data_IF_849386508327
#
_entry.id   IF_849386508327
#
_cell.length_a   1.000
_cell.length_b   1.000
_cell.length_c   1.000
_cell.angle_alpha   90.00
_cell.angle_beta   90.00
_cell.angle_gamma   90.00
#
_symmetry.space_group_name_H-M   'P 1'
#
loop_
_entity.id
_entity.type
_entity.pdbx_description
1 polymer ?
#
# COMPACT_ATOMS: atom_id res chain seq x y z
N UNK A 1 29.53 3.70 16.68
CA UNK A 1 28.46 3.14 17.23
C UNK A 1 27.06 4.07 17.55
N UNK A 2 27.78 5.10 16.86
CA UNK A 2 26.21 6.65 17.42
C UNK A 2 25.68 6.34 15.50
N UNK A 3 26.19 5.77 14.36
CA UNK A 3 25.93 5.72 12.87
C UNK A 3 24.93 4.92 12.93
N UNK A 4 25.44 3.42 13.65
CA UNK A 4 24.48 2.05 13.67
C UNK A 4 22.96 2.30 14.14
N UNK A 5 23.15 2.79 15.71
CA UNK A 5 21.86 3.64 15.71
C UNK A 5 21.07 4.42 15.46
N UNK A 6 21.36 5.63 14.72
CA UNK A 6 20.71 6.63 13.64
C UNK A 6 20.30 5.44 12.48
N UNK A 7 20.85 4.91 11.80
CA UNK A 7 20.37 3.94 11.07
C UNK A 7 19.50 2.84 10.64
N UNK A 8 19.31 2.13 12.04
CA UNK A 8 18.81 1.58 12.70
C UNK A 8 17.41 2.12 13.22
N UNK A 9 17.28 3.15 13.62
CA UNK A 9 16.08 3.84 13.97
C UNK A 9 15.41 4.55 12.51
N UNK A 10 16.14 5.13 11.94
CA UNK A 10 15.38 5.68 10.12
C UNK A 10 14.83 4.27 9.81
N UNK A 11 15.24 3.66 9.38
CA UNK A 11 14.76 2.15 9.03
C UNK A 11 13.77 1.72 9.64
N UNK A 12 13.05 1.89 11.14
CA UNK A 12 11.98 1.18 11.89
C UNK A 12 11.07 2.64 11.45
N UNK A 13 11.54 3.82 11.17
CA UNK A 13 10.25 4.88 10.73
C UNK A 13 10.08 4.32 9.15
N UNK A 14 10.88 4.38 8.65
CA UNK A 14 10.77 4.09 7.20
C UNK A 14 9.93 2.68 6.85
N UNK A 15 9.89 1.80 7.71
CA UNK A 15 9.38 0.76 7.29
C UNK A 15 7.51 0.81 7.87
N UNK A 16 7.65 1.49 8.88
CA UNK A 16 6.52 2.28 9.91
C UNK A 16 5.89 3.03 9.05
N UNK A 17 6.17 4.05 8.46
CA UNK A 17 5.50 4.94 7.56
C UNK A 17 5.20 3.93 6.26
N UNK A 18 6.13 3.27 5.84
CA UNK A 18 5.24 2.60 4.59
C UNK A 18 3.74 1.55 5.15
N UNK A 19 3.73 0.89 5.88
CA UNK A 19 2.72 -0.04 6.61
C UNK A 19 1.69 0.63 6.49
N UNK A 20 1.87 1.75 7.44
CA UNK A 20 0.65 2.94 7.54
C UNK A 20 0.32 3.17 6.16
N UNK A 21 1.05 3.61 5.53
CA UNK A 21 0.71 3.91 3.51
C UNK A 21 -0.36 3.20 3.04
N UNK A 22 0.28 1.42 3.08
CA UNK A 22 -0.14 0.79 2.39
C UNK A 22 -1.39 -0.19 3.46
N UNK A 23 -1.89 0.49 4.80
CA UNK A 23 -3.31 0.40 5.49
C UNK A 23 -3.86 1.72 4.93
N UNK A 24 -3.52 2.95 4.86
CA UNK A 24 -4.29 3.49 4.14
C UNK A 24 -5.06 3.32 2.62
N UNK A 25 -4.35 2.92 2.18
CA UNK A 25 -4.54 2.50 0.48
C UNK A 25 -5.15 1.48 0.69
N UNK A 26 -5.33 0.56 1.59
CA UNK A 26 -6.17 -0.84 1.56
C UNK A 26 -7.59 0.10 1.96
N UNK A 27 -7.32 0.51 2.93
CA UNK A 27 -8.79 1.04 3.39
C UNK A 27 -9.61 1.85 2.30
N UNK A 28 -8.56 2.91 1.76
CA UNK A 28 -9.70 3.72 0.83
C UNK A 28 -9.59 3.09 -0.54
N UNK A 29 -8.89 1.98 -0.53
CA UNK A 29 -8.67 1.37 -2.26
C UNK A 29 -9.82 1.47 -2.58
N UNK A 30 -11.15 0.87 -2.07
CA UNK A 30 -12.79 0.92 -2.26
C UNK A 30 -13.21 2.02 -3.49
N UNK A 31 -13.23 3.05 -2.27
CA UNK A 31 -13.66 4.28 -2.67
C UNK A 31 -12.74 5.69 -3.95
N UNK A 32 -11.70 4.89 -3.63
CA UNK A 32 -10.61 5.75 -4.46
C UNK A 32 -10.45 5.17 -5.99
N UNK A 33 -10.39 3.46 -5.45
CA UNK A 33 -10.48 2.64 -6.83
C UNK A 33 -11.61 3.04 -7.74
N UNK A 34 -12.98 3.07 -6.93
CA UNK A 34 -14.35 3.05 -7.58
C UNK A 34 -14.34 5.19 -8.51
N UNK A 35 -13.63 6.09 -7.80
CA UNK A 35 -13.62 7.44 -8.16
C UNK A 35 -12.68 7.55 -9.28
N UNK A 36 -11.74 6.86 -9.33
CA UNK A 36 -10.32 6.85 -9.93
C UNK A 36 -10.74 6.18 -11.09
N UNK A 37 -11.49 4.99 -11.18
CA UNK A 37 -11.85 3.87 -12.03
C UNK A 37 -13.14 5.29 -12.72
N UNK A 38 -13.88 5.08 -11.93
CA UNK A 38 -15.55 6.49 -12.72
C UNK A 38 -14.32 7.60 -13.75
N UNK A 39 -13.25 8.24 -13.26
CA UNK A 39 -12.53 9.49 -13.59
C UNK A 39 -11.53 9.17 -14.99
N UNK A 40 -11.81 7.79 -15.05
CA UNK A 40 -10.85 7.26 -15.86
C UNK A 40 -11.56 6.44 -17.29
N UNK A 41 -12.44 5.84 -16.51
CA UNK A 41 -13.55 5.63 -17.60
C UNK A 41 -14.32 6.91 -18.65
N UNK A 42 -14.74 7.47 -17.66
CA UNK A 42 -15.24 8.59 -18.40
C UNK A 42 -14.95 9.38 -19.10
N UNK A 43 -13.17 9.26 -19.28
CA UNK A 43 -12.55 9.40 -20.64
C UNK A 43 -12.71 8.64 -22.23
N UNK A 44 -13.06 7.41 -21.54
CA UNK A 44 -13.49 6.47 -22.60
C UNK A 44 -14.60 6.97 -22.89
N UNK A 45 -14.99 7.34 -24.53
CA UNK A 45 -16.39 7.50 -25.15
C UNK A 45 -16.37 5.98 -25.70
N UNK A 46 -17.98 5.50 -25.70
CA UNK A 46 -18.30 4.64 -26.34
C UNK A 46 -18.20 3.25 -25.63
N UNK A 47 -17.60 3.04 -24.19
CA UNK A 47 -17.64 1.87 -23.20
C UNK A 47 -19.07 1.41 -23.22
N UNK A 48 -19.13 0.22 -23.27
CA UNK A 48 -20.64 -0.46 -22.95
C UNK A 48 -20.09 -0.98 -21.38
N UNK A 49 -21.80 -0.75 -20.49
CA UNK A 49 -21.67 -1.04 -19.24
C UNK A 49 -20.89 -2.44 -18.25
N UNK A 50 -20.91 -3.41 -19.44
CA UNK A 50 -20.47 -4.76 -19.28
C UNK A 50 -18.87 -4.60 -18.93
N UNK A 51 -18.28 -4.08 -20.07
CA UNK A 51 -17.00 -3.82 -19.80
C UNK A 51 -16.22 -2.88 -18.76
N UNK A 52 -17.36 -1.27 -18.11
CA UNK A 52 -16.88 -0.45 -17.63
C UNK A 52 -16.56 -1.05 -16.33
N UNK A 53 -18.06 -2.04 -15.84
CA UNK A 53 -17.73 -2.78 -14.49
C UNK A 53 -16.82 -3.70 -14.34
N UNK A 54 -16.11 -4.57 -15.66
CA UNK A 54 -14.99 -5.18 -15.20
C UNK A 54 -13.91 -4.78 -15.17
N UNK A 55 -13.96 -3.34 -15.55
CA UNK A 55 -12.62 -2.73 -15.85
C UNK A 55 -12.51 -1.90 -14.46
N UNK A 56 -13.74 -1.13 -13.71
CA UNK A 56 -13.62 -0.97 -12.46
C UNK A 56 -13.23 -1.98 -11.50
N UNK A 57 -13.76 -3.46 -11.45
CA UNK A 57 -13.42 -4.14 -10.69
C UNK A 57 -12.27 -4.28 -10.44
N UNK A 58 -11.52 -4.91 -11.77
CA UNK A 58 -10.03 -4.58 -11.88
C UNK A 58 -9.06 -3.47 -11.80
N UNK A 59 -9.92 -2.06 -11.91
CA UNK A 59 -8.89 -1.08 -10.65
C UNK A 59 -8.84 -1.10 -9.84
N UNK A 60 -9.96 -1.51 -8.85
CA UNK A 60 -10.16 -1.92 -7.82
C UNK A 60 -9.09 -3.18 -6.99
N UNK A 61 -9.30 -3.97 -7.52
CA UNK A 61 -8.08 -4.97 -7.45
C UNK A 61 -6.88 -4.78 -7.11
N UNK A 62 -6.37 -3.89 -8.07
CA UNK A 62 -4.99 -3.34 -8.36
C UNK A 62 -4.42 -2.33 -7.22
N UNK A 63 -5.61 -1.54 -6.33
CA UNK A 63 -5.42 -0.83 -5.80
C UNK A 63 -5.20 -1.46 -4.48
N UNK A 64 -5.88 -2.15 -4.59
CA UNK A 64 -6.35 -3.27 -3.14
C UNK A 64 -4.53 -4.49 -2.94
N UNK A 65 -4.33 -5.17 -4.29
CA UNK A 65 -2.99 -5.84 -4.64
C UNK A 65 -2.08 -4.69 -3.96
N UNK A 66 -1.98 -3.37 -4.85
CA UNK A 66 -0.34 -2.46 -4.28
C UNK A 66 -0.27 -1.93 -3.04
N UNK A 67 -1.72 -1.79 -2.23
CA UNK A 67 -1.43 -1.66 -0.95
C UNK A 67 -1.28 -2.33 0.17
N UNK A 68 -2.21 -4.00 -0.12
CA UNK A 68 -1.46 -5.29 0.31
C UNK A 68 -0.07 -5.36 0.10
N UNK A 69 0.51 -5.47 -0.59
CA UNK A 69 1.59 -6.09 -0.91
C UNK A 69 2.81 -4.92 -0.48
N UNK A 70 2.65 -3.58 -0.47
CA UNK A 70 3.12 -2.63 0.21
C UNK A 70 3.05 -3.11 1.81
N UNK A 71 2.00 -3.43 2.46
CA UNK A 71 1.58 -3.57 3.81
C UNK A 71 2.23 -4.86 4.18
N UNK A 72 2.46 -5.44 3.79
CA UNK A 72 3.19 -6.62 3.94
C UNK A 72 5.01 -6.91 3.86
N UNK A 73 5.17 -6.29 3.01
CA UNK A 73 6.53 -5.86 2.77
C UNK A 73 7.03 -4.45 3.97
N UNK A 74 5.76 -3.79 4.22
CA UNK A 74 6.52 -3.15 5.50
C UNK A 74 6.27 -3.45 6.59
N UNK A 75 5.44 -4.61 7.44
CA UNK A 75 5.21 -4.78 8.37
C UNK A 75 6.25 -6.52 8.42
N UNK A 76 6.94 -7.45 7.65
CA UNK A 76 7.60 -8.06 7.49
C UNK A 76 9.72 -7.44 8.23
N UNK A 77 9.07 -6.49 7.43
CA UNK A 77 10.81 -5.32 7.69
C UNK A 77 10.41 -5.01 9.25
N UNK A 78 9.67 -4.52 9.83
CA UNK A 78 9.19 -3.82 10.89
C UNK A 78 9.52 -5.39 11.65
N UNK A 79 8.53 -6.37 11.72
CA UNK A 79 9.03 -7.14 12.31
C UNK A 79 10.28 -7.71 12.36
N UNK A 80 10.73 -7.90 11.44
CA UNK A 80 12.62 -7.73 11.33
C UNK A 80 13.16 -7.31 12.41
N UNK A 81 12.91 -5.76 12.09
CA UNK A 81 13.80 -4.94 12.92
C UNK A 81 13.50 -4.58 14.31
N UNK A 82 12.19 -4.83 14.79
CA UNK A 82 11.80 -4.98 16.46
C UNK A 82 12.27 -6.79 16.44
N UNK A 83 12.67 -7.25 16.16
CA UNK A 83 13.18 -8.66 16.76
C UNK A 83 14.93 -8.94 16.43
N UNK A 84 15.35 -7.60 15.90
CA UNK A 84 16.72 -7.21 16.00
C UNK A 84 17.31 -6.19 16.77
N UNK A 85 15.74 -5.38 17.50
CA UNK A 85 16.02 -4.48 18.80
C UNK A 85 15.82 -5.55 20.26
N UNK A 86 14.64 -5.97 20.13
CA UNK A 86 14.80 -7.06 21.55
C UNK A 86 15.77 -8.04 21.41
N UNK A 87 16.67 -8.86 20.62
CA UNK A 87 17.80 -9.55 20.77
C UNK A 87 19.06 -8.94 21.08
N UNK A 88 19.15 -7.58 21.01
CA UNK A 88 20.71 -6.62 21.23
C UNK A 88 20.02 -5.71 22.49
N UNK A 89 18.83 -5.80 23.29
CA UNK A 89 19.19 -5.50 24.47
C UNK A 89 18.69 -6.54 25.87
#
# INVERSE_FOLDING_TARGET
MIINNVGRYSFLAFTMIISIFGYFKLQNSVETGKNSARDYLSKIDGMNSVEYSKLTEWFITSEVLLGSVLLLIGLIFFCMCMYRFTKHH
#
